data_IF_086003184458
#
_entry.id   IF_086003184458
#
_cell.length_a   1.000
_cell.length_b   1.000
_cell.length_c   1.000
_cell.angle_alpha   90.00
_cell.angle_beta   90.00
_cell.angle_gamma   90.00
#
_symmetry.space_group_name_H-M   'P 1'
#
loop_
_entity.id
_entity.type
_entity.pdbx_description
1 polymer ?
#
# COMPACT_ATOMS: atom_id res chain seq x y z
N UNK A 1 15.71 -17.04 11.69
CA UNK A 1 16.28 -16.26 10.72
C UNK A 1 17.08 -17.15 10.42
N UNK A 2 17.50 -17.26 8.52
CA UNK A 2 18.43 -18.32 8.07
C UNK A 2 19.57 -17.41 7.16
N UNK A 3 20.52 -17.40 7.18
CA UNK A 3 21.38 -17.14 6.75
C UNK A 3 21.88 -18.19 5.15
N UNK A 4 22.48 -17.72 3.97
CA UNK A 4 22.41 -17.99 2.98
C UNK A 4 23.76 -18.21 2.71
N UNK A 5 24.11 -19.20 2.76
CA UNK A 5 25.65 -19.39 2.48
C UNK A 5 25.60 -19.38 0.65
N UNK A 6 26.98 -18.56 -0.19
CA UNK A 6 27.15 -18.78 -1.51
C UNK A 6 26.64 -20.00 -2.07
N UNK A 7 27.09 -20.95 -1.90
CA UNK A 7 26.77 -22.56 -2.78
C UNK A 7 25.33 -22.52 -2.49
N UNK A 8 24.31 -22.72 -1.69
CA UNK A 8 23.07 -22.55 -1.79
C UNK A 8 22.63 -21.58 -2.62
N UNK A 9 23.17 -20.13 -2.45
CA UNK A 9 22.21 -19.44 -3.42
C UNK A 9 22.26 -19.80 -4.87
N UNK A 10 23.21 -20.93 -5.52
CA UNK A 10 23.12 -21.34 -6.91
C UNK A 10 21.99 -21.71 -6.94
N UNK A 11 21.20 -22.38 -6.46
CA UNK A 11 19.65 -23.42 -6.07
C UNK A 11 18.70 -22.76 -5.40
N UNK A 12 18.00 -21.81 -5.81
CA UNK A 12 16.75 -21.30 -4.85
C UNK A 12 15.82 -22.63 -4.54
N UNK A 13 15.88 -23.10 -5.33
CA UNK A 13 14.45 -23.94 -5.02
C UNK A 13 14.87 -25.52 -4.43
N UNK A 14 16.25 -25.92 -4.52
CA UNK A 14 16.84 -27.16 -3.55
C UNK A 14 17.24 -26.50 -2.10
N UNK A 15 17.34 -25.21 -2.51
CA UNK A 15 17.36 -24.28 -0.82
C UNK A 15 15.96 -24.28 -0.39
N UNK A 16 15.17 -23.78 -0.65
CA UNK A 16 13.72 -23.62 -0.22
C UNK A 16 13.22 -24.97 0.32
N UNK A 17 13.93 -26.18 -0.72
CA UNK A 17 13.42 -27.31 -0.12
C UNK A 17 14.15 -28.31 1.64
N UNK A 18 15.34 -27.57 1.21
CA UNK A 18 16.37 -27.68 2.31
C UNK A 18 15.92 -27.46 3.57
N UNK A 19 15.43 -26.12 3.62
CA UNK A 19 14.75 -25.36 4.91
C UNK A 19 13.39 -25.91 5.42
N UNK A 20 12.70 -26.18 4.23
CA UNK A 20 11.48 -26.49 4.43
C UNK A 20 10.76 -26.85 5.95
N UNK A 21 11.40 -28.51 5.86
CA UNK A 21 11.20 -29.00 7.40
C UNK A 21 11.14 -28.13 8.69
N UNK A 22 11.99 -27.24 8.50
CA UNK A 22 12.79 -26.59 9.58
C UNK A 22 12.15 -25.26 9.89
N UNK A 23 11.36 -24.63 9.04
CA UNK A 23 10.27 -23.23 8.65
C UNK A 23 8.86 -23.44 8.51
N UNK A 24 8.18 -24.69 8.16
CA UNK A 24 7.38 -25.15 7.38
C UNK A 24 5.99 -24.95 8.76
N UNK A 25 5.77 -25.41 10.11
CA UNK A 25 5.50 -25.01 11.70
C UNK A 25 5.37 -23.90 11.77
N UNK A 26 6.32 -22.80 11.37
CA UNK A 26 6.12 -21.31 11.50
C UNK A 26 5.41 -20.51 10.52
N UNK A 27 5.62 -21.45 9.25
CA UNK A 27 4.45 -20.35 8.41
C UNK A 27 5.25 -19.51 7.29
N UNK A 28 6.19 -19.02 8.20
CA UNK A 28 6.89 -17.83 7.19
C UNK A 28 8.09 -17.92 7.89
N UNK A 29 9.34 -17.69 6.78
CA UNK A 29 11.10 -17.62 7.11
C UNK A 29 11.66 -16.46 6.86
N UNK A 30 12.60 -15.51 7.34
CA UNK A 30 13.26 -14.51 6.69
C UNK A 30 14.63 -15.07 6.76
N UNK A 31 15.13 -15.13 4.84
CA UNK A 31 16.32 -15.47 4.44
C UNK A 31 17.30 -14.43 4.14
N UNK A 32 18.36 -14.24 4.73
CA UNK A 32 19.25 -13.12 4.77
C UNK A 32 20.53 -13.50 3.96
N UNK A 33 20.09 -12.92 1.79
CA UNK A 33 21.29 -13.41 1.29
C UNK A 33 22.47 -13.64 1.75
N UNK A 34 23.73 -13.68 0.99
CA UNK A 34 25.27 -13.89 1.20
C UNK A 34 25.40 -12.61 0.87
N UNK A 35 26.62 -11.80 1.87
CA UNK A 35 26.88 -10.64 1.87
C UNK A 35 28.02 -10.33 0.44
N UNK A 36 28.17 -10.84 -0.60
CA UNK A 36 28.38 -10.72 -1.73
C UNK A 36 27.40 -10.56 -2.88
N UNK A 37 26.22 -10.72 -2.48
CA UNK A 37 25.24 -10.68 -3.00
C UNK A 37 24.39 -9.44 -2.88
N UNK A 38 24.89 -8.35 -4.10
CA UNK A 38 24.34 -7.02 -4.24
C UNK A 38 23.95 -6.65 -5.59
N UNK A 39 22.30 -7.16 -5.79
CA UNK A 39 21.91 -7.07 -7.37
C UNK A 39 21.86 -5.75 -7.87
N UNK A 40 21.85 -4.97 -8.94
CA UNK A 40 21.68 -3.57 -9.18
C UNK A 40 20.47 -3.20 -9.02
N UNK A 41 19.87 -1.91 -8.86
CA UNK A 41 18.76 -1.73 -8.27
C UNK A 41 17.99 -0.31 -9.30
N UNK A 42 17.71 -0.61 -10.65
CA UNK A 42 17.26 0.27 -11.46
C UNK A 42 16.45 1.25 -11.49
N UNK A 43 15.77 0.73 -10.50
CA UNK A 43 14.97 1.71 -9.92
C UNK A 43 15.39 2.80 -8.80
N UNK A 44 17.07 2.90 -8.86
CA UNK A 44 17.76 4.01 -8.28
C UNK A 44 18.06 5.14 -9.40
N UNK A 45 17.95 4.56 -10.81
CA UNK A 45 18.07 4.97 -11.81
C UNK A 45 17.20 6.51 -11.74
N UNK A 46 18.16 7.58 -12.00
CA UNK A 46 17.62 8.94 -11.83
C UNK A 46 16.23 9.40 -12.43
N UNK A 47 16.18 8.79 -14.19
CA UNK A 47 14.96 8.89 -14.54
C UNK A 47 13.92 8.13 -13.93
N UNK A 48 14.01 6.83 -13.60
CA UNK A 48 13.52 6.04 -13.11
C UNK A 48 12.68 6.83 -12.01
N UNK A 49 13.23 7.21 -11.03
CA UNK A 49 13.02 7.48 -9.56
C UNK A 49 12.64 9.05 -9.31
N UNK A 50 12.78 9.77 -10.83
CA UNK A 50 12.32 10.78 -10.86
C UNK A 50 10.83 11.51 -11.32
N UNK A 51 11.18 10.63 -12.61
CA UNK A 51 9.84 10.80 -13.89
C UNK A 51 9.31 9.59 -14.21
N UNK A 52 9.48 8.53 -13.68
CA UNK A 52 7.98 7.23 -13.41
C UNK A 52 7.20 7.40 -12.43
N UNK A 53 5.88 7.70 -12.68
CA UNK A 53 4.74 7.85 -11.87
C UNK A 53 4.06 6.13 -11.91
N UNK A 54 3.91 6.05 -10.38
CA UNK A 54 2.86 4.78 -10.10
C UNK A 54 1.77 5.22 -9.67
N UNK A 55 0.89 4.43 -9.33
CA UNK A 55 -0.24 4.32 -9.16
C UNK A 55 -0.06 3.60 -7.62
N UNK A 56 -1.09 4.55 -6.91
CA UNK A 56 -1.09 3.99 -5.23
C UNK A 56 -2.41 3.98 -5.20
N UNK A 57 -3.03 2.97 -3.80
CA UNK A 57 -4.01 2.82 -3.68
C UNK A 57 -4.16 3.20 -1.81
N UNK A 58 -5.25 3.81 -1.18
CA UNK A 58 -5.78 4.36 -0.40
C UNK A 58 -5.92 2.91 0.88
N UNK A 59 -5.47 2.76 1.86
CA UNK A 59 -5.71 1.83 2.62
C UNK A 59 -6.12 2.79 3.92
N UNK A 60 -7.06 2.45 4.89
CA UNK A 60 -7.67 2.71 5.89
C UNK A 60 -7.12 1.99 7.25
N UNK A 61 -6.43 2.31 7.74
CA UNK A 61 -5.71 1.49 8.90
C UNK A 61 -6.57 1.12 9.67
N UNK A 62 -7.76 2.13 10.62
CA UNK A 62 -8.59 1.74 11.44
C UNK A 62 -9.60 0.60 10.69
N UNK A 63 -9.96 0.67 9.74
CA UNK A 63 -10.95 -0.40 9.42
C UNK A 63 -10.52 -1.89 8.86
N UNK A 64 -9.56 -2.54 8.77
CA UNK A 64 -8.86 -3.47 8.40
C UNK A 64 -8.94 -4.90 9.34
N UNK A 65 -9.87 -4.36 10.08
CA UNK A 65 -10.17 -5.93 11.34
C UNK A 65 -11.41 -5.50 11.68
N UNK A 66 -11.86 -4.38 12.20
CA UNK A 66 -13.10 -4.48 12.66
C UNK A 66 -14.09 -3.29 11.82
N UNK A 67 -14.78 -3.82 11.14
CA UNK A 67 -15.49 -3.47 9.90
C UNK A 67 -17.05 -3.94 9.97
N UNK A 68 -17.90 -2.72 10.64
CA UNK A 68 -19.53 -2.80 10.90
C UNK A 68 -19.89 -4.34 9.82
N UNK A 69 -20.36 -5.05 9.48
CA UNK A 69 -20.88 -5.83 8.23
C UNK A 69 -22.42 -4.68 7.35
N UNK A 70 -21.84 -4.32 6.50
CA UNK A 70 -23.02 -3.78 5.60
C UNK A 70 -24.11 -4.69 5.37
N UNK A 71 -25.11 -4.17 5.88
CA UNK A 71 -26.39 -4.60 5.60
C UNK A 71 -26.64 -4.75 3.74
N UNK A 72 -26.75 -5.90 3.57
CA UNK A 72 -26.78 -5.98 1.67
C UNK A 72 -28.46 -5.64 1.77
N UNK A 73 -28.33 -4.11 1.31
CA UNK A 73 -29.68 -4.10 1.38
C UNK A 73 -30.25 -4.31 -0.05
N UNK A 74 -31.54 -5.43 -0.33
CA UNK A 74 -32.11 -5.99 -0.89
C UNK A 74 -32.51 -5.26 -2.13
N UNK A 75 -31.89 -5.23 -2.68
CA UNK A 75 -32.25 -4.43 -3.94
C UNK A 75 -33.64 -4.45 -4.56
N UNK A 76 -34.79 -4.12 -4.52
CA UNK A 76 -36.00 -4.64 -5.34
C UNK A 76 -35.76 -5.18 -6.70
N UNK A 77 -35.66 -6.60 -7.14
CA UNK A 77 -36.10 -6.77 -8.45
C UNK A 77 -36.80 -6.32 -9.28
N UNK A 78 -36.87 -5.21 -9.85
CA UNK A 78 -37.67 -4.32 -11.20
C UNK A 78 -37.19 -5.82 -12.54
N UNK A 79 -38.29 -6.32 -12.12
CA UNK A 79 -37.81 -7.49 -13.53
C UNK A 79 -38.89 -6.79 -14.52
N UNK A 80 -37.51 -6.52 -15.42
CA UNK A 80 -38.04 -6.10 -16.44
C UNK A 80 -37.77 -7.15 -18.17
N UNK A 81 -39.15 -7.32 -17.82
CA UNK A 81 -39.70 -8.22 -18.92
C UNK A 81 -39.24 -7.71 -20.60
N UNK A 82 -37.95 -8.66 -20.84
CA UNK A 82 -37.68 -8.87 -21.94
C UNK A 82 -38.15 -8.65 -22.80
N UNK A 83 -38.86 -7.71 -23.78
CA UNK A 83 -39.80 -7.54 -24.93
C UNK A 83 -38.92 -7.85 -26.17
N UNK A 84 -39.27 -9.03 -26.85
CA UNK A 84 -38.53 -9.35 -28.10
C UNK A 84 -38.26 -8.14 -29.32
N UNK A 85 -36.88 -7.98 -29.42
CA UNK A 85 -36.78 -7.47 -30.53
C UNK A 85 -37.24 -7.54 -32.19
N UNK A 86 -38.06 -6.84 -32.25
CA UNK A 86 -37.92 -7.21 -34.10
C UNK A 86 -37.03 -5.86 -34.54
N UNK A 87 -36.44 -6.25 -35.64
CA UNK A 87 -35.09 -5.73 -36.38
C UNK A 87 -36.15 -4.92 -37.16
N UNK A 88 -35.41 -3.64 -37.11
CA UNK A 88 -35.39 -2.51 -37.95
C UNK A 88 -34.50 -1.66 -38.51
N UNK A 89 -34.01 -1.40 -39.31
CA UNK A 89 -32.65 -0.51 -39.47
C UNK A 89 -32.84 0.83 -39.52
N UNK A 90 -32.20 1.92 -39.43
CA UNK A 90 -31.58 3.07 -40.23
C UNK A 90 -31.34 4.05 -38.90
N UNK A 91 -30.39 5.11 -39.23
CA UNK A 91 -30.05 6.31 -38.58
C UNK A 91 -28.91 6.42 -37.79
N UNK A 92 -27.69 7.02 -38.20
CA UNK A 92 -26.88 7.84 -37.77
C UNK A 92 -27.05 9.21 -36.97
N UNK A 93 -26.88 9.53 -36.12
CA UNK A 93 -26.35 10.63 -35.25
C UNK A 93 -26.46 10.71 -33.89
N UNK A 94 -25.67 11.35 -33.21
CA UNK A 94 -25.74 12.56 -32.24
C UNK A 94 -25.70 12.22 -30.37
N UNK A 95 -24.65 12.21 -30.39
CA UNK A 95 -23.89 12.82 -28.67
C UNK A 95 -25.18 12.56 -27.30
N UNK A 96 -23.95 12.19 -26.99
CA UNK A 96 -24.91 11.68 -25.01
C UNK A 96 -23.50 11.74 -24.53
N UNK A 97 -23.14 12.86 -23.89
CA UNK A 97 -21.84 13.79 -23.15
C UNK A 97 -22.47 11.96 -21.52
N UNK A 98 -20.56 11.64 -21.73
CA UNK A 98 -20.68 10.08 -20.35
C UNK A 98 -21.09 11.12 -19.32
N UNK A 99 -21.77 11.39 -18.89
CA UNK A 99 -22.23 12.27 -17.29
C UNK A 99 -21.34 11.65 -16.44
N UNK A 100 -20.10 11.87 -15.86
CA UNK A 100 -19.57 11.52 -14.42
C UNK A 100 -20.77 11.23 -13.29
N UNK A 101 -21.55 10.37 -13.49
CA UNK A 101 -21.88 9.71 -12.54
C UNK A 101 -20.64 9.47 -11.40
N UNK A 102 -21.00 10.15 -10.39
CA UNK A 102 -20.38 9.67 -9.01
C UNK A 102 -20.80 8.81 -8.44
N UNK A 103 -20.47 7.60 -9.14
CA UNK A 103 -21.05 5.89 -8.38
C UNK A 103 -20.08 6.30 -7.07
N UNK A 104 -20.20 6.70 -6.23
CA UNK A 104 -19.86 6.30 -4.57
C UNK A 104 -20.78 4.95 -4.37
N UNK A 105 -20.94 4.37 -4.73
CA UNK A 105 -20.98 2.48 -4.63
C UNK A 105 -19.41 2.61 -3.47
N UNK A 106 -20.02 2.52 -2.17
CA UNK A 106 -18.53 2.46 -1.12
C UNK A 106 -17.92 0.82 -1.47
N UNK A 107 -17.44 0.94 -2.48
CA UNK A 107 -16.74 -0.36 -3.20
C UNK A 107 -15.91 -1.02 -2.22
N UNK A 108 -16.01 -2.31 -2.00
CA UNK A 108 -15.24 -3.06 -1.25
C UNK A 108 -14.10 -3.20 -1.62
N UNK A 109 -12.66 -2.73 -0.83
CA UNK A 109 -11.73 -2.60 -1.36
C UNK A 109 -10.38 -1.48 -0.65
N UNK A 110 -9.62 -0.98 -1.29
CA UNK A 110 -8.98 -0.25 -1.33
C UNK A 110 -8.99 0.83 -2.54
N UNK A 111 -9.49 2.12 -2.36
CA UNK A 111 -9.90 3.27 -2.89
C UNK A 111 -8.88 3.56 -3.77
N UNK A 112 -8.42 3.93 -4.90
CA UNK A 112 -7.63 4.31 -6.28
C UNK A 112 -6.89 5.62 -5.45
N UNK A 113 -5.66 5.19 -5.33
CA UNK A 113 -5.27 7.03 -4.62
C UNK A 113 -4.24 7.55 -5.79
N UNK A 114 -3.43 8.99 -5.08
CA UNK A 114 -3.20 9.21 -6.28
C UNK A 114 -2.05 8.81 -6.84
N UNK A 115 -1.44 9.35 -8.17
CA UNK A 115 0.02 8.53 -8.90
C UNK A 115 0.96 9.95 -7.96
N UNK A 116 2.32 8.92 -8.00
CA UNK A 116 3.75 9.64 -7.39
C UNK A 116 4.74 8.80 -8.15
N UNK A 117 5.78 9.58 -8.13
CA UNK A 117 7.03 9.03 -8.47
C UNK A 117 7.77 8.68 -7.42
N UNK A 118 8.70 8.23 -7.70
CA UNK A 118 9.81 7.54 -6.28
C UNK A 118 9.78 8.48 -5.34
N UNK A 119 10.19 9.72 -5.92
CA UNK A 119 11.05 10.59 -4.62
C UNK A 119 9.97 11.29 -4.30
N UNK A 120 8.58 11.90 -4.95
CA UNK A 120 7.37 12.47 -4.14
C UNK A 120 6.99 11.36 -2.99
N UNK A 121 6.71 10.13 -3.59
CA UNK A 121 6.46 9.23 -2.27
C UNK A 121 7.36 9.12 -1.61
N UNK A 122 8.41 8.72 -1.70
CA UNK A 122 9.79 9.11 -0.22
C UNK A 122 9.28 10.24 0.55
N UNK A 123 9.34 11.38 -0.15
CA UNK A 123 9.03 12.58 0.68
C UNK A 123 7.69 12.40 1.28
N UNK A 124 6.40 12.41 1.02
CA UNK A 124 5.09 12.09 1.71
C UNK A 124 5.67 11.37 2.59
N UNK A 125 5.92 10.07 2.75
CA UNK A 125 6.11 9.21 4.10
C UNK A 125 7.06 9.42 4.84
N UNK A 126 8.33 10.47 4.53
CA UNK A 126 9.35 11.07 5.96
C UNK A 126 7.99 12.29 6.20
N UNK A 127 7.40 12.88 5.65
CA UNK A 127 6.83 14.02 6.20
C UNK A 127 5.79 13.28 6.82
N UNK A 128 4.98 12.20 6.46
CA UNK A 128 3.74 11.71 7.31
C UNK A 128 4.31 11.20 8.53
N UNK A 129 5.64 10.27 8.42
CA UNK A 129 6.30 10.03 10.09
C UNK A 129 6.32 11.18 10.90
N UNK A 130 6.67 12.19 10.52
CA UNK A 130 7.73 13.20 10.91
C UNK A 130 6.05 13.57 11.87
N UNK A 131 4.98 14.15 10.83
CA UNK A 131 3.69 14.46 11.22
C UNK A 131 3.40 13.94 12.96
N UNK A 132 3.65 12.32 12.25
CA UNK A 132 2.43 11.54 12.62
C UNK A 132 3.11 10.65 14.11
N UNK A 133 4.65 10.65 13.95
CA UNK A 133 5.21 10.39 15.33
C UNK A 133 6.30 11.54 15.88
N UNK A 134 6.36 12.91 15.35
CA UNK A 134 6.77 13.73 15.57
C UNK A 134 6.14 14.43 16.96
N UNK A 135 7.13 15.15 17.65
CA UNK A 135 6.54 15.32 19.01
C UNK A 135 5.18 16.76 18.65
N UNK A 136 4.41 16.25 19.48
CA UNK A 136 2.96 16.97 19.30
C UNK A 136 3.06 17.49 21.41
N UNK A 137 3.84 18.72 21.40
CA UNK A 137 3.72 18.91 22.67
C UNK A 137 5.10 19.69 23.62
N UNK A 138 5.76 20.65 23.33
CA UNK A 138 5.66 21.38 24.65
C UNK A 138 6.28 22.81 24.26
N UNK A 139 5.29 23.58 24.41
CA UNK A 139 6.30 24.96 24.76
C UNK A 139 7.29 24.87 25.08
N UNK A 140 8.26 25.78 24.83
CA UNK A 140 9.65 25.58 26.15
C UNK A 140 10.66 24.43 25.51
N UNK A 141 11.16 24.10 24.00
CA UNK A 141 12.52 23.62 23.91
C UNK A 141 13.46 24.45 23.07
N UNK A 142 14.66 24.85 23.32
CA UNK A 142 15.27 25.58 22.78
C UNK A 142 16.17 24.99 21.41
N UNK A 143 15.98 26.21 20.69
CA UNK A 143 16.54 25.90 19.29
C UNK A 143 17.05 25.05 18.90
N UNK A 144 17.88 25.42 20.04
CA UNK A 144 19.31 24.63 19.45
C UNK A 144 19.35 22.62 19.96
N UNK A 145 18.30 22.21 20.76
CA UNK A 145 18.25 21.06 21.08
C UNK A 145 17.41 20.62 20.21
N UNK A 146 15.99 21.34 19.64
CA UNK A 146 15.92 20.96 18.51
C UNK A 146 16.36 20.56 16.95
N UNK A 147 17.67 21.15 16.90
CA UNK A 147 18.37 20.28 15.44
C UNK A 147 18.87 19.47 15.69
N UNK A 148 19.56 19.58 16.86
CA UNK A 148 20.15 17.83 17.37
C UNK A 148 19.42 16.41 17.27
N UNK A 149 18.14 17.17 18.14
CA UNK A 149 16.80 16.13 18.18
C UNK A 149 15.95 15.44 17.24
N UNK A 150 16.09 16.89 16.27
CA UNK A 150 15.26 16.58 14.84
C UNK A 150 15.92 15.77 13.80
N UNK A 151 17.73 15.87 14.26
CA UNK A 151 18.50 14.86 12.49
C UNK A 151 18.41 13.14 13.72
N UNK A 152 18.45 13.45 14.94
CA UNK A 152 18.32 12.20 15.67
C UNK A 152 16.92 11.11 15.59
N UNK A 153 16.01 11.61 15.06
CA UNK A 153 14.76 11.11 15.99
C UNK A 153 14.19 10.37 15.23
N UNK A 154 13.97 9.03 15.04
CA UNK A 154 13.10 7.79 14.08
C UNK A 154 12.74 6.90 15.08
N UNK A 155 11.61 6.99 14.86
CA UNK A 155 10.74 6.15 15.56
C UNK A 155 11.14 4.53 15.69
N UNK A 156 11.22 3.70 16.93
CA UNK A 156 11.72 2.55 16.72
C UNK A 156 10.86 0.96 16.23
N UNK A 157 10.99 0.46 15.56
CA UNK A 157 10.52 -0.57 15.08
C UNK A 157 9.11 -1.24 16.12
N UNK A 158 9.39 -1.00 17.65
CA UNK A 158 8.64 -1.50 18.92
C UNK A 158 7.38 -0.53 18.42
N UNK A 159 7.71 0.54 18.21
CA UNK A 159 6.52 1.99 18.56
C UNK A 159 5.91 1.81 17.59
N UNK A 160 6.53 1.23 16.28
CA UNK A 160 5.41 1.35 15.33
C UNK A 160 4.92 0.72 15.14
N UNK A 161 5.02 -0.70 15.54
CA UNK A 161 4.35 -1.78 15.88
C UNK A 161 3.34 -1.26 16.49
N UNK A 162 3.27 -1.32 18.03
CA UNK A 162 2.60 -0.92 19.11
C UNK A 162 1.92 -0.12 18.46
N UNK A 163 1.90 1.13 17.81
CA UNK A 163 1.01 2.03 17.23
C UNK A 163 0.05 1.76 16.30
N UNK A 164 0.65 0.73 15.16
CA UNK A 164 -0.19 -0.23 14.41
C UNK A 164 -0.78 -0.72 14.95
N UNK A 165 -1.03 -1.92 16.19
CA UNK A 165 -1.96 -2.71 16.22
C UNK A 165 -3.05 -1.34 17.06
N UNK A 166 -2.35 -0.97 18.17
CA UNK A 166 -2.96 0.55 18.71
C UNK A 166 -4.74 1.01 17.74
N UNK A 167 -3.83 1.47 16.43
CA UNK A 167 -4.62 1.94 15.63
C UNK A 167 -5.90 0.84 14.91
N UNK A 168 -5.21 -0.29 14.33
CA UNK A 168 -6.29 -1.54 14.15
C UNK A 168 -6.98 -2.14 15.34
N UNK A 169 -6.42 -2.31 16.04
CA UNK A 169 -7.51 -2.63 17.29
C UNK A 169 -8.60 -1.78 18.42
N UNK A 170 -8.44 -0.60 18.12
CA UNK A 170 -8.54 0.46 19.44
C UNK A 170 -8.51 1.69 18.53
N UNK A 171 -9.63 1.98 17.39
CA UNK A 171 -8.54 3.68 16.56
C UNK A 171 -9.73 4.67 17.09
N UNK A 172 -8.48 5.70 17.91
CA UNK A 172 -9.08 6.35 18.62
C UNK A 172 -9.43 7.92 17.13
N UNK A 173 -8.51 7.19 15.79
CA UNK A 173 -8.43 8.44 15.24
C UNK A 173 -8.71 7.94 13.58
N UNK A 174 -9.51 8.22 12.49
CA UNK A 174 -9.15 7.84 11.29
C UNK A 174 -7.69 7.56 10.14
N UNK A 175 -7.15 6.88 10.12
CA UNK A 175 -5.76 6.93 9.81
C UNK A 175 -5.51 6.23 8.21
N UNK A 176 -5.28 7.37 6.83
CA UNK A 176 -5.22 6.95 5.82
C UNK A 176 -3.84 6.81 5.48
N UNK A 177 -3.30 5.71 4.96
CA UNK A 177 -1.94 5.63 4.34
C UNK A 177 -2.35 5.01 2.56
N UNK A 178 -1.47 5.52 1.44
CA UNK A 178 -1.07 4.76 0.39
C UNK A 178 -0.61 3.70 0.71
N UNK A 179 -0.90 3.29 -0.17
CA UNK A 179 -0.21 2.05 -0.02
C UNK A 179 0.33 1.95 -2.08
N UNK A 180 1.74 1.08 -2.13
CA UNK A 180 2.43 0.57 -3.41
C UNK A 180 1.62 -0.55 -4.02
N UNK A 181 1.59 -0.87 -5.56
CA UNK A 181 1.01 -1.90 -5.90
C UNK A 181 2.81 -2.28 -6.68
N UNK A 182 3.30 -3.01 -5.65
CA UNK A 182 5.13 -3.15 -6.49
C UNK A 182 4.72 -4.13 -7.49
N UNK A 183 3.69 -5.31 -7.70
CA UNK A 183 3.66 -5.63 -9.19
C UNK A 183 3.36 -5.23 -10.18
N UNK A 184 3.24 -3.98 -10.19
CA UNK A 184 3.01 -2.87 -11.32
C UNK A 184 4.48 -2.17 -11.91
N UNK A 185 5.25 -1.91 -10.72
CA UNK A 185 6.41 -1.30 -10.77
C UNK A 185 7.68 -1.68 -11.64
N UNK A 186 7.22 -3.47 -11.97
CA UNK A 186 8.52 -4.08 -12.43
C UNK A 186 7.58 -4.54 -14.25
N UNK A 187 6.70 -4.20 -14.62
CA UNK A 187 6.05 -4.43 -15.63
C UNK A 187 6.66 -3.01 -17.09
N UNK A 188 7.24 -2.09 -16.35
CA UNK A 188 7.83 -1.38 -17.11
C UNK A 188 9.13 -1.24 -17.64
#
# INVERSE_FOLDING_TARGET
>A
CITLLHQEFKDAIGYIASIRPQVEKYGICRIVPPSSWRPPCPLKEKSFWKCTEFNTRVQQVDKLQNREPKKKETQPRVQKKRKRRKKLRFGMSQKLRSAESADQDEKFGFQSGSDFTLEEFQKYADMFKEQYFGMKGSDEISLFEIKQHKEMWRPSVEEIEGEYWRIVVCPDDEVEVPRLLICRLCSY
#
